data_IF_328030019116
#
_entry.id   IF_328030019116
#
_cell.length_a   1.000
_cell.length_b   1.000
_cell.length_c   1.000
_cell.angle_alpha   90.00
_cell.angle_beta   90.00
_cell.angle_gamma   90.00
#
_symmetry.space_group_name_H-M   'P 1'
#
loop_
_entity.id
_entity.type
_entity.pdbx_description
1 polymer ?
#
# COMPACT_ATOMS: atom_id res chain seq x y z
N UNK A 1 -19.90 -8.88 -5.55
CA UNK A 1 -19.58 -9.64 -4.37
C UNK A 1 -17.67 -9.72 -4.41
N UNK A 2 -16.85 -8.68 -3.96
CA UNK A 2 -15.73 -9.08 -4.10
C UNK A 2 -15.16 -9.47 -3.04
N UNK A 3 -14.94 -10.57 -3.63
CA UNK A 3 -14.68 -12.19 -2.69
C UNK A 3 -13.01 -11.38 -2.00
N UNK A 4 -13.20 -11.06 -0.57
CA UNK A 4 -12.41 -11.06 0.27
C UNK A 4 -10.63 -11.29 -0.35
N UNK A 5 -10.33 -11.11 -0.81
CA UNK A 5 -8.95 -11.43 -0.88
C UNK A 5 -7.57 -11.21 -0.25
N UNK A 6 -7.31 -11.98 0.63
CA UNK A 6 -6.12 -11.92 1.46
C UNK A 6 -4.96 -11.90 0.81
N UNK A 7 -4.21 -10.23 1.03
CA UNK A 7 -3.31 -10.14 -0.15
C UNK A 7 -1.80 -10.93 0.17
N UNK A 8 -1.46 -11.15 -0.82
CA UNK A 8 -0.18 -12.36 -0.98
C UNK A 8 0.93 -11.23 -0.12
N UNK A 9 1.90 -11.95 0.11
CA UNK A 9 3.12 -11.41 0.39
C UNK A 9 3.95 -10.32 -0.62
N UNK A 10 4.05 -11.01 -2.19
CA UNK A 10 4.31 -9.91 -2.98
C UNK A 10 3.30 -8.66 -2.92
N UNK A 11 1.60 -8.80 -2.51
CA UNK A 11 1.26 -7.39 -2.86
C UNK A 11 1.62 -6.59 -1.32
N UNK A 12 1.82 -7.36 -0.54
CA UNK A 12 2.38 -6.90 1.42
C UNK A 12 3.71 -6.00 1.16
N UNK A 13 4.88 -6.50 0.11
CA UNK A 13 5.35 -5.95 -0.41
C UNK A 13 5.53 -4.78 -1.47
N UNK A 14 4.47 -4.69 -2.67
CA UNK A 14 4.20 -4.02 -3.14
C UNK A 14 3.80 -2.62 -2.24
N UNK A 15 3.40 -2.96 -1.49
CA UNK A 15 2.69 -1.62 -0.33
C UNK A 15 3.46 -0.91 0.23
N UNK A 16 5.10 -1.96 0.59
CA UNK A 16 5.90 -1.22 1.37
C UNK A 16 6.26 -0.43 0.46
N UNK A 17 6.69 -1.05 -0.43
CA UNK A 17 7.42 -0.20 -1.62
C UNK A 17 6.93 1.18 -1.94
N UNK A 18 5.65 0.76 -2.06
CA UNK A 18 4.88 2.67 -1.98
C UNK A 18 5.43 3.57 -1.34
N UNK A 19 4.93 2.80 0.09
CA UNK A 19 5.06 3.67 1.49
C UNK A 19 6.44 4.15 1.58
N UNK A 20 7.50 3.84 1.10
CA UNK A 20 8.65 3.97 1.06
C UNK A 20 8.88 4.89 0.17
N UNK A 21 8.44 4.90 -0.87
CA UNK A 21 8.47 6.21 -1.89
C UNK A 21 7.71 7.28 -1.82
N UNK A 22 6.58 7.32 -0.62
CA UNK A 22 6.01 8.22 -0.83
C UNK A 22 5.84 8.87 1.17
N UNK A 23 6.81 8.19 1.76
CA UNK A 23 7.24 8.91 2.85
C UNK A 23 7.90 10.45 2.88
N UNK A 24 7.45 11.09 3.69
CA UNK A 24 7.85 12.75 2.89
C UNK A 24 6.81 13.31 2.29
N UNK A 25 6.05 13.23 1.18
CA UNK A 25 5.57 13.60 -0.02
C UNK A 25 4.12 14.12 0.53
N UNK A 26 4.03 15.52 0.61
CA UNK A 26 2.67 16.13 0.58
C UNK A 26 1.73 15.48 -0.74
N UNK A 27 0.04 15.64 -0.67
CA UNK A 27 -0.80 15.25 -1.54
C UNK A 27 -0.68 15.61 -2.98
N UNK A 28 0.52 16.44 -3.20
CA UNK A 28 0.57 16.92 -4.51
C UNK A 28 1.76 16.14 -5.32
N UNK A 29 2.65 15.90 -4.31
CA UNK A 29 3.83 15.21 -4.96
C UNK A 29 3.58 13.32 -5.19
N UNK A 30 2.49 13.30 -4.00
CA UNK A 30 1.99 11.92 -3.97
C UNK A 30 1.25 11.72 -5.16
N UNK A 31 0.45 12.71 -5.57
CA UNK A 31 -0.42 12.61 -6.39
C UNK A 31 -0.30 12.22 -7.75
N UNK A 32 1.46 13.37 -8.02
CA UNK A 32 1.79 13.17 -9.24
C UNK A 32 2.65 11.66 -9.52
N UNK A 33 3.22 11.29 -8.58
CA UNK A 33 3.81 9.69 -8.67
C UNK A 33 3.11 8.96 -8.43
N UNK A 34 1.64 8.97 -8.05
CA UNK A 34 0.37 8.30 -8.54
C UNK A 34 0.13 8.37 -10.02
N UNK A 35 0.18 9.32 -11.14
CA UNK A 35 0.04 9.35 -12.40
C UNK A 35 0.94 8.63 -12.98
N UNK A 36 1.79 9.10 -12.41
CA UNK A 36 3.70 8.35 -13.21
C UNK A 36 3.46 7.22 -13.06
N UNK A 37 3.09 6.54 -12.15
CA UNK A 37 3.20 4.93 -11.91
C UNK A 37 2.09 4.43 -12.88
N UNK A 38 0.62 5.12 -12.94
CA UNK A 38 -0.53 4.69 -13.80
C UNK A 38 0.19 4.41 -15.36
N UNK A 39 0.98 5.53 -15.49
CA UNK A 39 1.37 6.13 -17.06
C UNK A 39 1.74 4.82 -17.27
N UNK A 40 3.39 4.51 -16.62
CA UNK A 40 4.29 3.26 -16.62
C UNK A 40 3.78 1.97 -16.75
N UNK A 41 2.32 1.49 -15.97
CA UNK A 41 1.59 0.32 -16.25
C UNK A 41 0.90 0.37 -17.19
N UNK A 42 0.44 1.57 -18.08
CA UNK A 42 -0.33 1.51 -19.25
C UNK A 42 0.55 1.38 -20.36
N UNK A 43 1.85 1.43 -20.62
CA UNK A 43 2.92 1.14 -20.95
C UNK A 43 3.26 -0.26 -21.08
N UNK A 44 3.23 -0.99 -20.39
CA UNK A 44 3.93 -2.33 -19.90
C UNK A 44 2.94 -3.65 -20.24
N UNK A 45 3.39 -4.17 -20.56
CA UNK A 45 2.42 -5.65 -20.71
C UNK A 45 2.98 -6.68 -19.65
N UNK A 46 1.99 -7.04 -18.90
CA UNK A 46 2.02 -7.77 -17.37
C UNK A 46 1.20 -9.17 -18.02
N UNK A 47 2.41 -10.22 -17.39
CA UNK A 47 1.46 -11.03 -17.29
C UNK A 47 0.68 -11.53 -15.76
N UNK A 48 -0.19 -12.22 -15.65
CA UNK A 48 -1.49 -12.09 -14.15
C UNK A 48 -0.64 -11.97 -12.88
N UNK A 49 0.66 -12.78 -12.78
CA UNK A 49 1.00 -12.47 -11.28
C UNK A 49 1.73 -10.91 -11.05
N UNK A 50 2.00 -10.14 -12.31
CA UNK A 50 2.38 -8.88 -12.44
C UNK A 50 1.26 -7.97 -12.20
N UNK A 51 0.11 -8.39 -12.57
CA UNK A 51 -1.83 -8.04 -12.70
C UNK A 51 -1.72 -7.47 -11.56
N UNK A 52 -1.56 -8.26 -10.69
CA UNK A 52 -2.44 -8.17 -8.71
C UNK A 52 -1.12 -7.40 -8.58
N UNK A 53 0.10 -7.34 -8.54
CA UNK A 53 1.18 -6.50 -7.76
C UNK A 53 1.02 -5.08 -8.13
N UNK A 54 0.86 -4.93 -9.81
CA UNK A 54 0.39 -3.49 -10.15
C UNK A 54 -1.07 -3.17 -9.77
N UNK A 55 -2.27 -3.68 -9.62
CA UNK A 55 -2.89 -3.48 -8.57
C UNK A 55 -2.91 -3.00 -7.30
N UNK A 56 -2.30 -3.93 -6.84
CA UNK A 56 -1.54 -3.41 -5.08
C UNK A 56 -1.37 -2.03 -5.29
N UNK A 57 -0.18 -1.93 -5.65
CA UNK A 57 0.70 -0.88 -5.90
C UNK A 57 -0.50 0.29 -5.71
N UNK A 58 -1.52 0.54 -7.01
CA UNK A 58 -2.04 1.02 -7.52
C UNK A 58 -3.25 1.64 -6.24
N UNK A 59 -3.37 0.95 -5.37
CA UNK A 59 -4.77 0.66 -4.50
C UNK A 59 -4.26 1.49 -3.49
N UNK A 60 -2.97 1.14 -2.97
CA UNK A 60 -1.77 2.22 -2.24
C UNK A 60 -1.55 3.39 -2.27
N UNK A 61 -1.41 3.12 -3.28
CA UNK A 61 -1.07 4.85 -3.99
C UNK A 61 -2.55 5.96 -3.86
N UNK A 62 -3.32 5.54 -4.11
CA UNK A 62 -4.68 5.98 -4.16
C UNK A 62 -5.22 6.45 -2.60
N UNK A 63 -5.09 5.01 -1.83
CA UNK A 63 -5.20 5.91 -0.16
C UNK A 63 -4.25 6.32 0.13
N UNK A 64 -3.00 6.57 -0.17
CA UNK A 64 -2.06 7.56 0.52
C UNK A 64 -2.91 8.85 0.15
N UNK A 65 -2.84 8.92 -1.17
CA UNK A 65 -2.74 10.59 -1.93
C UNK A 65 -4.09 10.95 -1.27
N UNK A 66 -5.55 9.97 -0.93
CA UNK A 66 -6.85 10.39 -0.06
C UNK A 66 -6.50 10.74 1.26
N UNK A 67 -5.45 9.97 1.77
CA UNK A 67 -5.23 10.02 2.99
C UNK A 67 -4.32 12.06 3.43
N UNK A 68 -3.36 12.30 2.10
CA UNK A 68 -2.93 12.97 2.67
C UNK A 68 -4.30 14.27 1.80
N UNK A 69 -5.55 14.13 1.05
CA UNK A 69 -6.25 15.01 0.75
C UNK A 69 -6.92 15.08 2.41
N UNK A 70 -6.98 14.75 3.09
CA UNK A 70 -7.79 14.94 4.59
C UNK A 70 -7.03 15.25 5.30
N UNK A 71 -5.72 15.66 5.29
CA UNK A 71 -4.89 15.84 6.15
C UNK A 71 -3.61 16.66 5.56
N UNK A 72 -3.27 18.04 5.70
CA UNK A 72 -2.28 18.72 5.93
C UNK A 72 -1.00 18.32 6.14
N UNK A 73 -0.32 17.95 5.44
CA UNK A 73 1.30 17.34 6.02
C UNK A 73 1.76 16.33 5.52
N UNK A 74 3.25 15.97 5.65
CA UNK A 74 3.83 14.64 4.75
C UNK A 74 3.24 13.55 5.45
N UNK A 75 3.16 12.77 4.14
CA UNK A 75 3.19 11.27 4.86
C UNK A 75 4.20 10.77 5.54
N UNK A 76 3.57 10.20 6.59
CA UNK A 76 4.60 9.46 7.20
C UNK A 76 3.54 7.90 7.83
N UNK A 77 4.21 6.84 7.43
CA UNK A 77 3.78 5.73 7.33
C UNK A 77 3.70 5.27 9.20
N UNK A 78 4.14 5.56 10.08
CA UNK A 78 4.38 5.73 11.42
C UNK A 78 3.14 6.03 12.07
N UNK A 79 2.40 7.12 11.71
CA UNK A 79 1.75 7.65 11.93
C UNK A 79 0.36 7.57 11.25
N UNK A 80 0.25 6.84 9.95
CA UNK A 80 -0.61 6.16 9.60
C UNK A 80 -1.62 5.15 10.09
N UNK A 81 -2.72 5.65 10.55
CA UNK A 81 -3.89 4.55 11.02
C UNK A 81 -4.21 3.43 10.09
N UNK A 82 -4.11 3.07 9.06
CA UNK A 82 -4.46 1.76 8.06
C UNK A 82 -2.93 1.28 8.47
N UNK A 83 -1.40 1.76 8.44
CA UNK A 83 -0.54 1.24 8.61
C UNK A 83 -0.46 0.38 9.96
N UNK A 84 -0.63 0.97 10.84
CA UNK A 84 -0.69 0.86 12.32
C UNK A 84 -1.44 -0.63 12.49
N UNK A 85 -2.65 -0.22 12.07
CA UNK A 85 -4.03 -1.09 12.09
C UNK A 85 -3.42 -2.48 12.17
N UNK A 86 -2.67 -2.77 10.38
CA UNK A 86 -1.74 -3.74 9.89
C UNK A 86 -0.41 -4.08 11.10
N UNK A 87 0.00 -3.73 11.40
CA UNK A 87 1.49 -4.31 12.48
C UNK A 87 0.76 -4.63 13.42
N UNK A 88 -0.58 -4.02 13.81
CA UNK A 88 -1.22 -4.81 15.29
C UNK A 88 -1.30 -6.05 15.16
N UNK A 89 -2.38 -6.60 14.07
CA UNK A 89 -2.41 -7.53 13.62
C UNK A 89 -1.69 -8.39 13.38
N UNK A 90 -0.83 -7.95 12.33
CA UNK A 90 0.54 -9.29 12.30
C UNK A 90 1.12 -9.74 13.83
N UNK A 91 1.21 -8.23 14.88
CA UNK A 91 1.81 -8.65 15.78
C UNK A 91 1.09 -9.81 16.57
N UNK A 92 -0.54 -9.38 16.53
CA UNK A 92 -1.22 -10.33 16.97
C UNK A 92 -1.73 -11.76 16.48
N UNK A 93 -1.37 -12.06 15.48
CA UNK A 93 -1.37 -13.54 14.80
C UNK A 93 0.06 -13.75 15.48
N UNK A 94 1.14 -13.39 15.29
CA UNK A 94 2.23 -13.81 16.10
C UNK A 94 2.52 -14.89 17.06
N UNK A 95 1.53 -13.68 17.95
CA UNK A 95 1.55 -13.64 19.46
C UNK A 95 0.68 -15.33 19.29
N UNK A 96 -0.86 -15.37 18.75
CA UNK A 96 -1.27 -16.44 18.81
C UNK A 96 -0.49 -17.65 18.06
N UNK A 97 0.48 -17.59 17.41
CA UNK A 97 1.14 -18.64 16.92
C UNK A 97 1.66 -19.15 18.04
N UNK A 98 2.59 -18.19 18.59
CA UNK A 98 3.96 -18.67 19.23
C UNK A 98 3.05 -19.51 20.97
N UNK A 99 1.72 -19.18 21.23
CA UNK A 99 0.85 -19.64 22.32
C UNK A 99 0.25 -21.40 22.21
N UNK A 100 0.27 -21.54 20.65
CA UNK A 100 0.01 -22.62 20.24
C UNK A 100 1.38 -23.53 19.87
N UNK A 101 2.35 -23.40 20.11
CA UNK A 101 3.60 -24.20 20.09
C UNK A 101 3.84 -24.55 21.77
#
# INVERSE_FOLDING_TARGET
MSTEHEPSGQEHAAWERVRDAATGMNHHQAKAAFEEAERAAEDGTADGGSSLVRRAERDEWERITDTLSDHAGSYDPATDPFVQGQLTARANRARASARRR
#
